data_IF_971719442465
#
_entry.id   IF_971719442465
#
_cell.length_a   1.000
_cell.length_b   1.000
_cell.length_c   1.000
_cell.angle_alpha   90.00
_cell.angle_beta   90.00
_cell.angle_gamma   90.00
#
_symmetry.space_group_name_H-M   'P 1'
#
loop_
_entity.id
_entity.type
_entity.pdbx_description
1 polymer ?
#
# COMPACT_ATOMS: atom_id res chain seq x y z
N UNK A 1 0.69 19.14 4.47
CA UNK A 1 -0.13 20.20 5.97
C UNK A 1 0.53 20.71 6.38
N UNK A 2 0.51 21.98 6.92
CA UNK A 2 0.80 22.66 7.83
C UNK A 2 0.38 23.02 9.00
N UNK A 3 0.72 22.47 10.42
CA UNK A 3 -0.17 22.50 11.55
C UNK A 3 0.59 23.26 12.57
N UNK A 4 0.29 24.43 13.24
CA UNK A 4 0.58 25.07 14.49
C UNK A 4 -0.03 24.40 15.81
N UNK A 5 0.95 23.95 16.72
CA UNK A 5 0.87 23.55 18.23
C UNK A 5 0.25 24.84 18.69
N UNK A 6 -0.96 24.10 19.40
CA UNK A 6 -1.57 24.85 20.32
C UNK A 6 -1.38 25.27 21.57
N UNK A 7 -0.70 24.12 22.35
CA UNK A 7 0.08 24.04 23.19
C UNK A 7 1.39 24.64 23.50
N UNK A 8 2.08 24.61 22.42
CA UNK A 8 3.07 24.83 22.17
C UNK A 8 3.11 26.17 20.79
N UNK A 9 3.17 27.15 20.91
CA UNK A 9 2.62 28.17 19.62
C UNK A 9 3.80 28.42 18.49
N UNK A 10 4.89 28.15 19.39
CA UNK A 10 6.30 28.38 18.64
C UNK A 10 6.73 27.11 17.57
N UNK A 11 5.80 25.98 17.78
CA UNK A 11 6.25 24.90 16.87
C UNK A 11 5.24 24.58 16.13
N UNK A 12 5.87 24.68 14.79
CA UNK A 12 4.93 24.14 13.57
C UNK A 12 5.63 22.78 13.49
N UNK A 13 4.54 22.46 12.43
CA UNK A 13 4.64 20.92 11.89
C UNK A 13 4.23 20.85 10.61
N UNK A 14 4.58 19.83 9.79
CA UNK A 14 4.16 19.77 8.16
C UNK A 14 4.00 18.44 8.27
N UNK A 15 2.84 18.32 7.40
CA UNK A 15 2.63 16.18 7.16
C UNK A 15 2.71 16.13 5.61
N UNK A 16 2.92 15.73 5.53
CA UNK A 16 3.00 14.87 4.03
C UNK A 16 2.73 13.46 4.16
N UNK A 17 1.57 12.83 3.36
CA UNK A 17 0.75 11.37 3.22
C UNK A 17 1.15 11.22 1.70
N UNK A 18 1.93 10.06 1.78
CA UNK A 18 2.54 8.99 0.14
C UNK A 18 1.68 7.83 0.25
N UNK A 19 1.01 7.44 -0.17
CA UNK A 19 -0.08 5.93 -0.38
C UNK A 19 1.10 4.67 -0.25
N UNK A 20 2.43 5.12 -0.54
CA UNK A 20 3.33 4.00 -0.28
C UNK A 20 4.45 4.39 0.52
N UNK A 21 5.44 3.78 0.94
CA UNK A 21 6.86 3.86 1.24
C UNK A 21 7.42 4.23 0.11
N UNK A 22 7.77 3.12 -0.99
CA UNK A 22 8.10 3.41 -2.47
C UNK A 22 7.79 5.01 -3.09
N UNK A 23 6.76 5.53 -3.17
CA UNK A 23 6.17 6.69 -3.21
C UNK A 23 7.28 7.96 -3.04
N UNK A 24 7.29 7.59 -1.54
CA UNK A 24 7.63 8.56 -0.24
C UNK A 24 9.70 8.64 -0.77
N UNK A 25 10.19 7.59 -0.98
CA UNK A 25 11.28 7.05 -1.44
C UNK A 25 11.94 8.06 -3.07
N UNK A 26 10.54 7.58 -4.15
CA UNK A 26 10.31 8.38 -5.20
C UNK A 26 10.75 10.12 -5.01
N UNK A 27 9.63 10.42 -4.63
CA UNK A 27 9.61 11.81 -4.20
C UNK A 27 11.30 11.96 -3.15
N UNK A 28 11.95 11.90 -2.87
CA UNK A 28 12.80 12.08 -2.40
C UNK A 28 14.09 11.80 -3.18
N UNK A 29 13.99 11.21 -4.01
CA UNK A 29 15.36 10.56 -5.01
C UNK A 29 15.12 11.61 -6.35
N UNK A 30 13.79 12.41 -6.12
CA UNK A 30 13.54 13.50 -7.23
C UNK A 30 13.93 14.93 -7.01
N UNK A 31 14.26 15.26 -5.36
CA UNK A 31 14.80 16.45 -4.84
C UNK A 31 15.90 17.03 -5.77
N UNK A 32 15.64 18.69 -6.40
CA UNK A 32 16.04 19.14 -7.13
C UNK A 32 17.39 20.28 -6.61
N UNK A 33 17.97 20.28 -7.47
CA UNK A 33 18.70 21.87 -6.27
C UNK A 33 18.26 22.70 -5.55
N UNK A 34 16.97 23.28 -6.48
CA UNK A 34 16.09 24.47 -5.79
C UNK A 34 15.36 23.95 -4.50
N UNK A 35 15.27 22.41 -4.09
CA UNK A 35 14.46 21.81 -3.27
C UNK A 35 15.54 22.13 -2.03
N UNK A 36 16.97 21.75 -2.24
CA UNK A 36 17.72 21.70 -1.18
C UNK A 36 18.26 22.96 -0.79
N UNK A 37 18.13 24.20 -1.84
CA UNK A 37 18.47 25.20 -1.34
C UNK A 37 17.25 25.94 -0.57
N UNK A 38 15.82 25.48 -0.92
CA UNK A 38 14.63 25.54 0.23
C UNK A 38 15.09 25.25 1.04
N UNK A 39 15.32 23.85 1.31
CA UNK A 39 15.34 23.08 2.99
C UNK A 39 16.48 24.28 3.72
N UNK A 40 17.56 24.14 3.34
CA UNK A 40 18.70 25.43 3.79
C UNK A 40 18.33 26.67 4.15
N UNK A 41 17.44 27.28 3.41
CA UNK A 41 16.54 28.52 3.91
C UNK A 41 15.74 28.05 5.25
N UNK A 42 14.84 27.01 4.95
CA UNK A 42 13.55 26.51 6.08
C UNK A 42 14.78 26.09 7.57
N UNK A 43 15.89 25.78 7.26
CA UNK A 43 16.21 25.35 8.54
C UNK A 43 16.98 26.97 9.54
N UNK A 44 17.59 27.54 8.41
CA UNK A 44 18.05 28.98 8.63
C UNK A 44 16.38 29.65 9.56
N UNK A 45 15.42 29.66 9.28
CA UNK A 45 13.75 29.92 10.10
C UNK A 45 13.88 29.09 11.48
N UNK A 46 14.29 28.06 11.87
CA UNK A 46 14.25 27.49 12.66
C UNK A 46 14.84 28.06 13.84
N UNK A 47 14.72 28.10 15.09
CA UNK A 47 15.53 29.01 16.57
C UNK A 47 15.62 27.89 17.06
N UNK A 48 15.52 26.49 17.36
CA UNK A 48 15.50 25.72 18.14
C UNK A 48 17.02 25.65 18.42
N UNK A 49 17.68 24.60 19.35
CA UNK A 49 19.24 24.34 19.48
C UNK A 49 19.33 22.92 18.44
N UNK A 50 18.10 22.21 17.86
CA UNK A 50 18.86 20.99 17.97
C UNK A 50 17.93 21.19 16.66
N UNK A 51 18.54 20.30 15.41
CA UNK A 51 18.00 20.16 13.77
C UNK A 51 16.38 19.98 14.24
N UNK A 52 15.94 20.53 13.26
CA UNK A 52 14.38 20.15 12.89
C UNK A 52 13.73 18.62 13.21
N UNK A 53 13.30 17.80 13.69
CA UNK A 53 12.96 16.48 13.87
C UNK A 53 12.48 16.16 13.14
N UNK A 54 12.55 15.24 12.45
CA UNK A 54 11.39 14.26 11.26
C UNK A 54 11.13 13.38 11.94
N UNK A 55 10.11 12.82 11.70
CA UNK A 55 9.04 11.67 12.08
C UNK A 55 8.75 10.75 11.12
N UNK A 56 8.48 9.82 10.56
CA UNK A 56 8.40 8.82 9.59
C UNK A 56 7.60 7.86 10.61
N UNK A 57 6.09 7.64 9.69
CA UNK A 57 4.88 6.84 10.49
C UNK A 57 4.31 6.22 9.29
N UNK A 58 4.18 4.64 9.32
CA UNK A 58 3.16 4.01 8.02
C UNK A 58 2.09 3.30 8.89
N UNK A 59 1.03 4.16 8.26
CA UNK A 59 -0.30 3.53 8.71
C UNK A 59 -0.36 2.23 8.56
N UNK A 60 -0.76 1.82 9.61
CA UNK A 60 -1.49 0.37 9.49
C UNK A 60 -3.02 -0.33 9.51
N UNK A 61 -3.91 -0.74 8.66
CA UNK A 61 -5.04 -0.69 9.07
C UNK A 61 -5.43 -1.94 10.03
N UNK A 62 -6.46 -1.65 10.90
CA UNK A 62 -6.11 -2.49 12.07
C UNK A 62 -7.47 -3.69 12.00
N UNK A 63 -7.65 -3.40 10.47
CA UNK A 63 -8.39 -4.79 9.80
C UNK A 63 -7.53 -5.73 9.42
N UNK A 64 -7.98 -7.16 9.56
CA UNK A 64 -7.11 -8.37 9.62
C UNK A 64 -6.77 -8.26 7.77
N UNK A 65 -5.57 -8.33 7.18
CA UNK A 65 -5.32 -8.49 5.99
C UNK A 65 -6.34 -9.45 5.03
N UNK A 66 -7.16 -8.81 4.18
CA UNK A 66 -8.15 -9.92 3.61
C UNK A 66 -7.01 -10.74 2.81
N UNK A 67 -7.42 -11.77 2.62
CA UNK A 67 -6.50 -13.05 2.08
C UNK A 67 -6.91 -12.68 0.15
N UNK A 68 -6.28 -12.32 -0.75
CA UNK A 68 -6.59 -12.11 -1.45
C UNK A 68 -6.95 -13.86 -1.92
N UNK A 69 -8.54 -13.43 -2.58
CA UNK A 69 -9.39 -14.73 -2.86
C UNK A 69 -8.81 -15.29 -3.85
N UNK A 70 -8.25 -16.38 -3.21
CA UNK A 70 -7.83 -17.19 -4.76
C UNK A 70 -8.97 -17.78 -5.61
N UNK A 71 -8.63 -17.19 -7.15
CA UNK A 71 -9.73 -17.47 -7.97
C UNK A 71 -9.58 -18.75 -8.27
N UNK A 72 -10.71 -19.35 -7.79
CA UNK A 72 -10.97 -20.74 -8.34
C UNK A 72 -11.46 -20.94 -9.36
N UNK A 73 -10.28 -21.55 -10.11
CA UNK A 73 -10.58 -21.46 -11.53
C UNK A 73 -11.84 -21.91 -11.78
N UNK A 74 -12.61 -21.44 -12.92
CA UNK A 74 -14.02 -22.39 -13.72
C UNK A 74 -12.83 -23.23 -14.35
N UNK A 75 -13.98 -24.39 -13.61
CA UNK A 75 -13.43 -25.70 -15.22
C UNK A 75 -14.95 -25.76 -15.63
N UNK A 76 -15.00 -25.63 -16.80
CA UNK A 76 -16.60 -26.10 -17.34
C UNK A 76 -16.39 -27.35 -17.34
N UNK A 77 -17.60 -27.93 -16.92
CA UNK A 77 -18.00 -28.88 -16.96
C UNK A 77 -18.31 -29.73 -18.04
N UNK A 78 -17.66 -29.89 -19.26
CA UNK A 78 -17.88 -30.72 -20.34
C UNK A 78 -18.57 -31.78 -20.22
N UNK A 79 -19.99 -31.95 -20.14
CA UNK A 79 -20.96 -33.31 -20.24
C UNK A 79 -20.37 -34.14 -21.27
N UNK A 80 -19.46 -34.81 -21.00
CA UNK A 80 -19.29 -36.19 -21.71
C UNK A 80 -20.08 -37.10 -21.46
N UNK A 81 -21.07 -37.32 -22.29
CA UNK A 81 -22.57 -38.57 -22.71
C UNK A 81 -21.48 -39.28 -22.48
N UNK A 82 -21.88 -40.21 -21.15
CA UNK A 82 -21.47 -41.52 -21.31
C UNK A 82 -21.63 -42.76 -22.24
N UNK A 83 -21.22 -43.32 -23.13
CA UNK A 83 -21.93 -44.32 -23.71
C UNK A 83 -22.51 -45.28 -22.84
N UNK A 84 -24.27 -45.63 -23.44
CA UNK A 84 -24.57 -46.26 -22.71
C UNK A 84 -24.23 -48.06 -23.15
N UNK A 85 -23.92 -48.54 -22.07
CA UNK A 85 -22.89 -50.20 -21.96
C UNK A 85 -24.01 -50.74 -22.07
N UNK A 86 -24.54 -51.35 -23.56
CA UNK A 86 -25.54 -52.26 -23.96
C UNK A 86 -25.35 -53.88 -23.10
N UNK A 87 -25.88 -54.42 -22.30
CA UNK A 87 -26.15 -55.59 -21.57
C UNK A 87 -26.62 -56.76 -22.66
N UNK A 88 -25.14 -57.30 -23.10
CA UNK A 88 -25.55 -58.31 -23.63
C UNK A 88 -25.87 -59.84 -22.38
N UNK A 89 -27.24 -60.00 -23.20
CA UNK A 89 -27.58 -61.12 -22.14
C UNK A 89 -27.78 -62.38 -23.44
N UNK A 90 -26.89 -62.95 -23.08
CA UNK A 90 -27.04 -64.90 -24.07
C UNK A 90 -28.17 -65.21 -23.41
N UNK A 91 -28.60 -66.33 -24.31
CA UNK A 91 -29.54 -67.05 -24.28
C UNK A 91 -28.94 -68.13 -23.85
N UNK A 92 -28.98 -69.15 -22.66
CA UNK A 92 -28.98 -70.85 -22.80
C UNK A 92 -30.16 -71.53 -21.70
N UNK A 93 -30.42 -72.41 -22.45
CA UNK A 93 -31.86 -73.32 -22.16
C UNK A 93 -33.18 -72.99 -22.16
#
# INVERSE_FOLDING_TARGET
>A
TLQRNLQEPVLWTETFRTPTWTDYLRLNHRLTEADKELDERIILLHKGKHSPRITLSIERPTSAPRKPESSTPFFPRHSTKRPACHRRLNEDT
#
